data_IF_953219863127
#
_entry.id   IF_953219863127
#
_cell.length_a   1.000
_cell.length_b   1.000
_cell.length_c   1.000
_cell.angle_alpha   90.00
_cell.angle_beta   90.00
_cell.angle_gamma   90.00
#
_symmetry.space_group_name_H-M   'P 1'
#
loop_
_entity.id
_entity.type
_entity.pdbx_description
1 polymer ?
#
# COMPACT_ATOMS: atom_id res chain seq x y z
N UNK A 1 -68.56 -42.74 -10.77
CA UNK A 1 -67.12 -42.73 -9.83
C UNK A 1 -65.72 -41.94 -10.79
N UNK A 2 -65.64 -40.59 -10.51
CA UNK A 2 -65.79 -39.70 -9.39
C UNK A 2 -66.03 -38.07 -10.78
N UNK A 3 -66.15 -37.40 -9.64
CA UNK A 3 -66.57 -35.85 -9.80
C UNK A 3 -65.34 -34.73 -9.33
N UNK A 4 -65.55 -33.43 -10.11
CA UNK A 4 -66.34 -32.88 -11.02
C UNK A 4 -65.46 -31.39 -10.86
N UNK A 5 -66.14 -29.83 -11.95
CA UNK A 5 -66.70 -30.23 -12.98
C UNK A 5 -65.99 -29.56 -13.95
N UNK A 6 -66.28 -28.86 -14.87
CA UNK A 6 -65.92 -28.12 -16.10
C UNK A 6 -66.07 -26.49 -16.45
N UNK A 7 -65.71 -25.66 -17.66
CA UNK A 7 -65.75 -24.56 -17.74
C UNK A 7 -65.55 -22.65 -16.98
N UNK A 8 -65.16 -21.94 -17.66
CA UNK A 8 -65.57 -21.10 -19.01
C UNK A 8 -64.81 -20.23 -19.47
N UNK A 9 -64.30 -19.87 -20.58
CA UNK A 9 -63.87 -18.68 -21.23
C UNK A 9 -63.97 -17.16 -20.65
N UNK A 10 -62.69 -16.28 -21.59
CA UNK A 10 -63.01 -15.24 -21.80
C UNK A 10 -61.64 -14.37 -21.71
N UNK A 11 -61.23 -13.58 -22.73
CA UNK A 11 -61.25 -13.59 -23.99
C UNK A 11 -60.46 -12.25 -24.41
N UNK A 12 -59.32 -12.47 -25.21
CA UNK A 12 -58.96 -10.88 -26.14
C UNK A 12 -58.52 -9.61 -25.71
N UNK A 13 -57.36 -9.01 -26.47
CA UNK A 13 -57.12 -7.77 -26.83
C UNK A 13 -55.85 -6.87 -25.73
N UNK A 14 -54.79 -6.87 -26.63
CA UNK A 14 -53.93 -5.60 -26.10
C UNK A 14 -52.89 -5.54 -26.18
N UNK A 15 -52.14 -4.91 -27.60
CA UNK A 15 -50.91 -4.84 -28.15
C UNK A 15 -50.37 -3.49 -27.36
N UNK A 16 -49.06 -3.86 -27.05
CA UNK A 16 -48.13 -2.69 -26.11
C UNK A 16 -46.54 -3.12 -26.20
N UNK A 17 -45.97 -2.82 -27.49
CA UNK A 17 -44.64 -2.70 -27.70
C UNK A 17 -43.87 -1.25 -26.93
N UNK A 18 -42.69 -2.00 -25.74
CA UNK A 18 -42.02 -1.22 -25.25
C UNK A 18 -40.53 -1.77 -24.83
N UNK A 19 -39.31 -0.96 -25.19
CA UNK A 19 -37.95 -1.37 -24.79
C UNK A 19 -37.96 -1.04 -23.79
N UNK A 20 -37.19 -1.31 -22.80
CA UNK A 20 -36.52 -1.10 -21.81
C UNK A 20 -35.67 -1.74 -21.40
N UNK A 21 -34.23 -1.13 -21.44
CA UNK A 21 -32.90 -1.57 -21.39
C UNK A 21 -32.83 -2.03 -20.18
N UNK A 22 -32.73 -2.68 -19.36
CA UNK A 22 -32.50 -3.42 -17.85
C UNK A 22 -31.16 -3.59 -18.17
N UNK A 23 -29.90 -2.81 -17.47
CA UNK A 23 -29.40 -3.20 -17.09
C UNK A 23 -28.69 -4.17 -15.89
N UNK A 24 -27.80 -5.00 -16.82
CA UNK A 24 -27.51 -6.56 -16.10
C UNK A 24 -26.32 -5.89 -15.01
N UNK A 25 -26.38 -5.48 -13.93
CA UNK A 25 -25.72 -5.58 -13.08
C UNK A 25 -25.21 -6.67 -12.56
N UNK A 26 -24.06 -7.54 -13.04
CA UNK A 26 -24.14 -8.79 -12.58
C UNK A 26 -23.14 -8.94 -11.46
N UNK A 27 -23.64 -9.30 -10.13
CA UNK A 27 -23.04 -9.62 -8.82
C UNK A 27 -22.64 -10.96 -8.69
N UNK A 28 -21.10 -11.02 -9.05
CA UNK A 28 -20.72 -12.14 -9.22
C UNK A 28 -19.71 -12.01 -7.99
N UNK A 29 -20.10 -12.61 -6.47
CA UNK A 29 -19.16 -13.75 -5.94
C UNK A 29 -17.63 -13.53 -5.84
N UNK A 30 -17.65 -12.53 -4.96
CA UNK A 30 -16.42 -12.48 -4.02
C UNK A 30 -16.11 -12.47 -2.36
N UNK A 31 -16.69 -13.66 -1.97
CA UNK A 31 -17.04 -14.34 0.02
C UNK A 31 -15.94 -13.62 0.47
N UNK A 32 -15.48 -12.64 0.36
CA UNK A 32 -14.52 -11.73 1.77
C UNK A 32 -15.41 -11.01 2.01
N UNK A 33 -15.77 -10.91 3.71
CA UNK A 33 -16.30 -10.24 4.87
C UNK A 33 -15.85 -9.07 4.33
N UNK A 34 -16.94 -8.27 4.05
CA UNK A 34 -16.39 -7.03 4.02
C UNK A 34 -16.99 -6.53 5.91
N UNK A 35 -15.76 -6.43 6.66
CA UNK A 35 -15.94 -5.77 7.77
C UNK A 35 -16.46 -4.11 7.62
N UNK A 36 -18.05 -3.64 7.59
CA UNK A 36 -18.80 -2.84 7.69
C UNK A 36 -18.03 -1.55 8.92
N UNK A 37 -16.80 -0.99 8.85
CA UNK A 37 -16.71 -0.13 9.67
C UNK A 37 -17.58 0.81 9.67
N UNK A 38 -17.85 1.33 11.32
CA UNK A 38 -19.09 1.66 11.56
C UNK A 38 -18.98 3.22 11.78
N UNK A 39 -19.87 3.96 10.48
CA UNK A 39 -20.32 5.31 10.65
C UNK A 39 -19.49 6.56 9.87
N UNK A 40 -18.56 6.16 8.78
CA UNK A 40 -18.00 7.38 8.27
C UNK A 40 -17.82 6.65 7.45
N UNK A 41 -17.61 7.57 6.01
CA UNK A 41 -16.94 7.73 4.45
C UNK A 41 -17.00 8.73 4.20
N UNK A 42 -15.77 8.73 3.11
CA UNK A 42 -14.89 9.61 2.49
C UNK A 42 -16.08 10.53 1.23
N UNK A 43 -15.60 11.75 1.47
CA UNK A 43 -16.54 12.79 0.41
C UNK A 43 -15.56 12.53 -0.88
N UNK A 44 -16.26 11.80 -1.77
CA UNK A 44 -15.58 12.13 -3.22
C UNK A 44 -15.67 13.55 -3.71
N UNK A 45 -16.56 14.67 -3.42
CA UNK A 45 -16.26 15.91 -4.02
C UNK A 45 -15.66 16.51 -3.17
N UNK A 46 -14.91 16.12 -2.04
CA UNK A 46 -14.33 17.05 -1.49
C UNK A 46 -13.17 16.00 -0.67
N UNK A 47 -11.91 15.98 -1.09
CA UNK A 47 -10.31 15.35 -0.51
C UNK A 47 -10.25 15.52 0.98
N UNK A 48 -10.48 15.10 2.04
CA UNK A 48 -10.17 15.29 3.61
C UNK A 48 -11.31 15.39 4.20
N UNK A 49 -12.57 15.57 3.47
CA UNK A 49 -13.97 15.50 4.02
C UNK A 49 -14.65 14.15 4.28
N UNK A 50 -15.22 14.19 5.40
CA UNK A 50 -15.74 12.76 5.84
C UNK A 50 -17.23 12.76 6.01
N UNK A 51 -18.41 11.72 5.54
CA UNK A 51 -19.76 12.55 5.82
C UNK A 51 -19.86 10.96 6.82
N UNK A 52 -20.97 11.12 7.75
CA UNK A 52 -21.73 10.23 8.22
C UNK A 52 -22.49 9.35 7.49
N UNK A 53 -22.19 7.64 7.86
CA UNK A 53 -22.77 6.84 6.89
C UNK A 53 -24.22 6.25 7.78
N UNK A 54 -24.37 6.44 9.23
CA UNK A 54 -25.39 5.83 9.83
C UNK A 54 -25.56 7.39 10.68
N UNK A 55 -26.55 8.19 10.57
CA UNK A 55 -27.14 9.34 11.28
C UNK A 55 -27.48 9.30 12.40
N UNK A 56 -28.34 7.48 12.43
CA UNK A 56 -29.08 7.51 13.84
C UNK A 56 -28.37 6.87 15.02
N UNK A 57 -27.46 6.19 14.62
CA UNK A 57 -26.66 4.97 15.76
C UNK A 57 -26.00 6.03 16.26
N UNK A 58 -25.12 7.03 16.07
CA UNK A 58 -23.71 7.79 16.56
C UNK A 58 -24.05 8.74 16.85
N UNK A 59 -24.74 9.97 16.10
CA UNK A 59 -24.47 11.28 16.37
C UNK A 59 -25.84 11.93 16.53
N UNK A 60 -27.06 11.18 16.45
CA UNK A 60 -28.63 11.78 15.86
C UNK A 60 -28.95 12.64 15.27
N UNK A 61 -28.02 12.65 14.01
CA UNK A 61 -28.31 13.48 12.81
C UNK A 61 -28.04 15.08 13.06
N UNK A 62 -27.28 15.48 14.09
CA UNK A 62 -26.68 16.63 14.45
C UNK A 62 -25.47 16.60 13.94
N UNK A 63 -24.37 16.14 12.86
CA UNK A 63 -23.26 15.93 11.97
C UNK A 63 -23.61 15.68 10.79
N UNK A 64 -23.31 17.12 10.02
CA UNK A 64 -22.86 16.83 8.64
C UNK A 64 -21.85 16.23 8.14
N UNK A 65 -20.94 16.71 8.55
CA UNK A 65 -19.47 16.41 8.30
C UNK A 65 -18.43 16.19 9.35
N UNK A 66 -17.10 16.02 8.63
CA UNK A 66 -15.75 16.20 9.20
C UNK A 66 -14.83 16.81 8.37
N UNK A 67 -14.29 17.81 8.44
CA UNK A 67 -12.78 18.12 7.84
C UNK A 67 -12.00 17.85 8.29
N UNK A 68 -10.56 16.99 7.85
CA UNK A 68 -9.36 16.10 8.33
C UNK A 68 -8.34 17.32 7.97
N UNK A 69 -8.06 17.76 8.28
CA UNK A 69 -6.70 18.71 8.39
C UNK A 69 -5.45 18.27 9.40
N UNK A 70 -4.82 17.06 9.14
CA UNK A 70 -3.74 16.62 9.56
C UNK A 70 -3.88 16.55 11.04
N UNK A 71 -4.66 16.15 12.10
CA UNK A 71 -5.03 16.45 13.44
C UNK A 71 -5.52 17.43 13.72
N UNK A 72 -5.89 18.17 13.09
CA UNK A 72 -6.94 19.63 13.51
C UNK A 72 -8.34 19.34 12.60
N UNK A 73 -9.63 18.79 12.77
CA UNK A 73 -10.70 18.49 12.76
C UNK A 73 -11.58 19.64 12.36
N UNK A 74 -12.40 19.92 11.60
CA UNK A 74 -13.47 20.51 11.26
C UNK A 74 -15.14 20.14 10.95
N UNK A 75 -15.52 19.98 12.13
CA UNK A 75 -17.02 19.55 12.44
C UNK A 75 -17.94 20.63 12.18
N UNK A 76 -18.66 19.86 10.71
CA UNK A 76 -20.36 20.95 10.35
C UNK A 76 -20.94 20.21 11.01
N UNK A 77 -21.83 20.91 11.87
CA UNK A 77 -23.19 20.66 12.45
C UNK A 77 -24.55 20.54 11.68
N UNK A 78 -25.79 20.12 11.71
CA UNK A 78 -26.81 20.39 11.31
C UNK A 78 -27.14 21.31 11.97
N UNK A 79 -27.90 22.35 11.06
CA UNK A 79 -27.94 23.89 11.65
C UNK A 79 -27.23 25.17 11.41
N UNK A 80 -25.69 24.48 11.31
CA UNK A 80 -24.68 25.33 10.22
C UNK A 80 -23.73 25.57 11.27
N UNK A 81 -23.81 25.34 12.66
CA UNK A 81 -22.35 25.88 13.20
C UNK A 81 -21.33 25.03 13.18
N UNK A 82 -20.29 25.59 13.35
CA UNK A 82 -19.13 24.88 12.40
C UNK A 82 -17.94 25.32 13.88
N UNK A 83 -17.31 23.97 14.21
CA UNK A 83 -16.61 23.79 15.29
C UNK A 83 -14.61 23.46 14.81
N UNK A 84 -13.98 23.82 15.23
CA UNK A 84 -12.65 23.47 14.98
C UNK A 84 -11.89 22.66 16.29
N UNK A 85 -11.74 21.92 16.27
CA UNK A 85 -11.42 20.54 17.39
C UNK A 85 -9.86 20.13 16.83
N UNK A 86 -9.39 20.39 17.93
CA UNK A 86 -7.76 19.91 18.07
C UNK A 86 -7.69 19.29 19.09
N UNK A 87 -7.12 17.54 19.06
CA UNK A 87 -6.66 16.82 19.69
C UNK A 87 -5.36 16.03 19.84
N UNK A 88 -4.50 16.91 21.00
CA UNK A 88 -3.44 16.77 21.34
C UNK A 88 -2.65 15.42 21.57
N UNK A 89 -1.91 14.49 20.77
CA UNK A 89 -1.71 13.05 20.75
C UNK A 89 -2.46 12.65 20.60
N UNK A 90 -4.22 12.34 19.80
CA UNK A 90 -4.81 11.64 19.89
C UNK A 90 -5.77 11.31 21.33
N UNK A 91 -5.42 12.43 22.07
CA UNK A 91 -5.94 11.74 23.50
C UNK A 91 -7.30 13.09 23.39
N UNK A 92 -8.88 12.48 23.04
CA UNK A 92 -9.87 13.19 23.35
C UNK A 92 -10.18 13.53 24.12
N UNK A 93 -9.57 13.18 25.66
CA UNK A 93 -10.21 13.74 26.51
C UNK A 93 -9.30 15.33 26.84
N UNK A 94 -8.29 15.81 25.86
CA UNK A 94 -7.56 16.74 26.07
C UNK A 94 -7.78 17.34 24.81
N UNK A 95 -8.97 17.39 24.25
CA UNK A 95 -9.53 18.14 22.78
C UNK A 95 -9.53 19.59 23.00
N UNK A 96 -9.39 20.18 22.30
CA UNK A 96 -9.52 22.18 22.54
C UNK A 96 -10.39 22.00 21.77
N UNK A 97 -11.69 22.75 21.69
CA UNK A 97 -12.89 22.69 20.90
C UNK A 97 -13.42 24.66 20.75
N UNK A 98 -13.07 24.93 19.51
CA UNK A 98 -13.53 26.34 19.24
C UNK A 98 -14.44 26.57 18.57
N UNK A 99 -15.63 27.39 18.63
CA UNK A 99 -17.05 27.38 17.90
C UNK A 99 -16.76 28.46 16.80
N UNK A 100 -16.19 28.17 15.48
CA UNK A 100 -16.39 29.18 14.23
C UNK A 100 -17.45 29.76 14.29
N UNK A 101 -18.34 29.36 14.41
CA UNK A 101 -19.76 29.29 13.76
C UNK A 101 -20.79 29.12 14.80
N UNK A 102 -21.80 30.14 14.74
CA UNK A 102 -23.02 29.49 16.13
C UNK A 102 -22.57 29.43 17.21
N UNK A 103 -23.54 29.13 18.15
CA UNK A 103 -23.37 28.58 19.85
C UNK A 103 -23.82 26.93 19.07
N UNK A 104 -22.56 26.37 19.93
CA UNK A 104 -22.10 24.95 19.91
C UNK A 104 -23.62 24.16 20.57
N UNK A 105 -23.20 22.75 20.61
CA UNK A 105 -24.78 22.06 20.60
C UNK A 105 -25.20 22.16 22.25
N UNK A 106 -26.00 21.84 22.32
CA UNK A 106 -26.89 22.24 23.86
C UNK A 106 -25.93 21.28 24.94
N UNK A 107 -25.72 20.09 24.14
CA UNK A 107 -24.66 19.02 25.00
C UNK A 107 -23.58 19.34 25.80
N UNK A 108 -23.37 20.80 25.39
CA UNK A 108 -21.95 21.12 25.56
C UNK A 108 -20.68 20.15 24.62
N UNK A 109 -19.62 20.39 24.75
CA UNK A 109 -18.66 19.62 23.93
C UNK A 109 -19.11 18.04 24.14
N UNK A 110 -19.97 17.12 24.91
CA UNK A 110 -19.96 16.13 24.67
C UNK A 110 -19.79 15.69 23.34
N UNK A 111 -21.08 15.91 22.56
CA UNK A 111 -21.19 15.62 21.22
C UNK A 111 -20.31 15.69 20.17
N UNK A 112 -19.32 16.89 20.22
CA UNK A 112 -18.56 17.01 19.80
C UNK A 112 -17.07 15.60 19.81
N UNK A 113 -16.76 15.74 21.12
CA UNK A 113 -16.14 14.43 21.89
C UNK A 113 -16.40 13.34 21.06
N UNK A 114 -17.31 12.69 21.58
CA UNK A 114 -18.29 11.54 20.70
C UNK A 114 -18.02 11.38 19.39
N UNK A 115 -18.01 12.32 18.30
CA UNK A 115 -17.83 12.57 17.34
C UNK A 115 -16.52 12.30 17.05
N UNK A 116 -15.97 13.00 17.34
CA UNK A 116 -14.42 13.00 17.30
C UNK A 116 -13.69 11.68 17.78
N UNK A 117 -13.91 10.83 19.01
CA UNK A 117 -13.49 9.44 19.31
C UNK A 117 -14.18 8.70 18.30
N UNK A 118 -15.26 8.88 17.75
CA UNK A 118 -16.20 7.93 16.54
C UNK A 118 -14.98 7.64 15.84
N UNK A 119 -14.66 9.39 14.76
CA UNK A 119 -13.51 9.46 13.90
C UNK A 119 -12.48 9.16 13.59
N UNK A 120 -11.62 9.08 15.07
CA UNK A 120 -10.46 8.53 15.39
C UNK A 120 -10.51 6.63 15.40
N UNK A 121 -11.48 6.29 16.40
CA UNK A 121 -11.58 4.81 15.93
C UNK A 121 -11.62 4.57 14.46
N UNK A 122 -12.62 5.06 13.98
CA UNK A 122 -13.07 4.73 12.36
C UNK A 122 -11.28 4.89 11.65
N UNK A 123 -10.60 5.77 11.87
CA UNK A 123 -9.28 5.86 10.68
C UNK A 123 -8.28 4.99 11.94
N UNK A 124 -8.28 4.80 12.62
CA UNK A 124 -7.31 3.66 12.59
C UNK A 124 -7.79 2.72 12.38
N UNK A 125 -9.12 1.82 12.34
CA UNK A 125 -9.76 0.52 11.96
C UNK A 125 -8.89 0.41 10.25
N UNK A 126 -9.45 1.44 9.82
CA UNK A 126 -9.40 1.96 8.15
C UNK A 126 -7.86 1.89 8.02
N UNK A 127 -7.10 1.87 8.33
CA UNK A 127 -5.16 1.87 8.82
C UNK A 127 -4.78 0.87 9.04
N UNK A 128 -5.20 0.05 9.97
CA UNK A 128 -5.13 -1.56 9.96
C UNK A 128 -5.82 -1.97 8.91
N UNK A 129 -6.89 -1.90 8.39
CA UNK A 129 -7.08 -2.57 7.36
C UNK A 129 -6.10 -2.16 5.93
N UNK A 130 -5.98 -1.09 5.90
CA UNK A 130 -5.55 -0.23 4.52
C UNK A 130 -3.75 -1.15 4.91
N UNK A 131 -3.39 -1.29 5.91
CA UNK A 131 -1.93 -2.50 6.38
C UNK A 131 -1.84 -4.33 6.16
N UNK A 132 -3.37 -4.72 6.50
CA UNK A 132 -3.81 -5.56 6.12
C UNK A 132 -3.95 -6.00 4.72
N UNK A 133 -4.53 -5.32 3.71
CA UNK A 133 -4.37 -5.22 2.59
C UNK A 133 -2.73 -5.09 2.05
N UNK A 134 -2.18 -4.63 2.47
CA UNK A 134 -0.65 -4.08 1.81
C UNK A 134 0.31 -5.49 2.05
N UNK A 135 -0.50 -6.44 3.56
CA UNK A 135 0.73 -7.13 4.27
C UNK A 135 0.16 -8.69 2.84
N UNK A 136 -1.13 -8.66 2.25
CA UNK A 136 -1.84 -9.47 1.75
C UNK A 136 -1.09 -9.78 0.08
N UNK A 137 -1.08 -8.38 -0.19
CA UNK A 137 -0.05 -7.74 -1.01
C UNK A 137 1.12 -8.54 -1.22
N UNK A 138 1.40 -8.05 -0.57
CA UNK A 138 3.45 -8.40 -0.09
C UNK A 138 3.66 -9.72 -0.26
N UNK A 139 2.88 -10.55 0.40
CA UNK A 139 2.13 -12.66 0.50
C UNK A 139 2.10 -12.84 -0.44
N UNK A 140 1.03 -12.11 -1.59
CA UNK A 140 0.89 -12.24 -3.11
C UNK A 140 2.27 -12.45 -3.99
N UNK A 141 3.19 -11.22 -4.10
CA UNK A 141 4.52 -10.89 -4.36
C UNK A 141 5.31 -12.29 -4.12
N UNK A 142 5.34 -12.54 -2.71
CA UNK A 142 6.41 -13.62 -2.41
C UNK A 142 6.01 -15.16 -2.75
N UNK A 143 4.09 -15.54 -2.93
CA UNK A 143 3.88 -16.69 -3.70
C UNK A 143 4.19 -16.63 -5.03
N UNK A 144 4.46 -15.59 -6.27
CA UNK A 144 4.47 -15.33 -7.52
C UNK A 144 6.14 -15.75 -7.50
N UNK A 145 6.75 -14.96 -6.70
CA UNK A 145 8.59 -15.73 -6.37
C UNK A 145 8.82 -16.83 -6.54
N UNK A 146 8.09 -17.81 -5.14
CA UNK A 146 7.99 -18.82 -5.11
C UNK A 146 7.72 -19.63 -6.24
N UNK A 147 6.49 -19.18 -6.77
CA UNK A 147 6.06 -19.97 -8.25
C UNK A 147 6.86 -19.97 -9.51
N UNK A 148 7.76 -18.43 -9.53
CA UNK A 148 8.46 -18.50 -10.66
C UNK A 148 10.08 -18.85 -10.52
N UNK A 149 10.15 -18.49 -9.53
CA UNK A 149 11.89 -18.53 -9.00
C UNK A 149 12.08 -19.68 -7.79
N UNK A 150 11.30 -20.32 -7.49
CA UNK A 150 11.13 -21.44 -5.93
C UNK A 150 11.08 -20.83 -4.99
N UNK A 151 10.86 -21.93 -4.12
CA UNK A 151 10.72 -21.52 -2.49
C UNK A 151 12.66 -20.43 -2.21
N UNK A 152 13.23 -21.13 -2.50
CA UNK A 152 15.08 -20.93 -1.99
C UNK A 152 15.23 -19.05 -2.12
N UNK A 153 14.16 -18.65 -3.33
CA UNK A 153 14.81 -17.27 -3.49
C UNK A 153 13.23 -16.53 -2.43
N UNK A 154 12.45 -17.13 -2.44
CA UNK A 154 11.16 -16.63 -1.65
C UNK A 154 11.56 -16.36 -0.24
N UNK A 155 12.32 -17.04 0.29
CA UNK A 155 12.47 -17.24 1.79
C UNK A 155 13.38 -16.34 1.50
N UNK A 156 14.71 -16.16 0.59
CA UNK A 156 15.72 -14.92 1.34
C UNK A 156 14.91 -13.92 1.24
N UNK A 157 14.26 -13.51 0.15
CA UNK A 157 13.01 -12.12 0.10
C UNK A 157 12.77 -12.01 1.17
N UNK A 158 11.74 -13.11 2.14
CA UNK A 158 11.26 -12.52 3.12
C UNK A 158 12.31 -12.10 4.65
N UNK A 159 13.40 -13.20 4.01
CA UNK A 159 14.40 -13.09 5.15
C UNK A 159 14.85 -11.79 5.23
N UNK A 160 15.10 -11.32 3.85
CA UNK A 160 15.78 -9.71 3.71
C UNK A 160 15.24 -8.58 4.23
N UNK A 161 13.81 -8.60 4.60
CA UNK A 161 12.80 -7.77 4.54
C UNK A 161 12.36 -7.84 6.17
N UNK A 162 12.28 -8.83 6.91
CA UNK A 162 12.61 -9.09 8.06
C UNK A 162 13.87 -8.56 8.86
N UNK A 163 15.22 -8.95 7.94
CA UNK A 163 16.31 -8.69 8.60
C UNK A 163 16.35 -6.97 8.84
N UNK A 164 15.90 -6.50 7.62
CA UNK A 164 15.88 -5.28 7.42
C UNK A 164 15.32 -4.22 8.48
N UNK A 165 14.15 -4.85 9.37
CA UNK A 165 13.42 -4.60 10.18
C UNK A 165 13.94 -3.75 11.14
N UNK A 166 14.37 -2.09 11.61
CA UNK A 166 14.94 -1.61 13.17
C UNK A 166 16.36 -1.49 12.50
N UNK A 167 17.18 -1.97 11.04
CA UNK A 167 18.06 -1.87 10.74
C UNK A 167 18.87 -0.38 9.97
N UNK A 168 19.83 0.03 10.27
CA UNK A 168 20.75 1.03 9.20
C UNK A 168 20.96 0.35 7.96
N UNK A 169 20.76 1.19 6.98
CA UNK A 169 21.96 1.13 5.80
C UNK A 169 23.21 1.26 6.27
N UNK A 170 24.30 0.30 5.63
CA UNK A 170 25.66 0.51 5.65
C UNK A 170 26.00 1.68 4.96
N UNK A 171 27.45 2.30 5.52
CA UNK A 171 28.02 3.04 4.47
C UNK A 171 28.64 2.32 2.68
N UNK A 172 28.60 3.45 2.07
CA UNK A 172 28.70 2.68 0.67
C UNK A 172 29.91 1.94 0.64
N UNK A 173 31.34 2.70 1.13
CA UNK A 173 32.44 1.75 1.10
C UNK A 173 32.26 0.18 1.95
N UNK A 174 31.61 0.35 3.09
CA UNK A 174 31.77 -1.18 3.61
C UNK A 174 30.60 -1.87 2.48
N UNK A 175 29.44 -1.68 1.46
CA UNK A 175 28.52 -2.43 0.85
C UNK A 175 29.46 -2.65 -0.31
N UNK A 176 30.29 -2.20 -1.15
CA UNK A 176 30.87 -1.85 -2.10
C UNK A 176 32.09 -3.41 -1.52
N UNK A 177 32.82 -3.05 -0.63
CA UNK A 177 33.62 -4.14 -0.06
C UNK A 177 33.04 -5.07 0.25
N UNK A 178 31.86 -5.08 0.64
CA UNK A 178 31.56 -6.84 1.07
C UNK A 178 30.43 -7.03 -0.18
N UNK A 179 30.34 -6.75 -1.33
CA UNK A 179 30.06 -7.07 -2.73
C UNK A 179 30.91 -7.24 -3.64
N UNK A 180 32.41 -7.02 -3.52
CA UNK A 180 33.61 -7.06 -4.50
C UNK A 180 33.96 -8.20 -4.18
N UNK A 181 34.29 -8.68 -3.17
CA UNK A 181 33.75 -10.33 -2.79
C UNK A 181 33.25 -10.85 -3.92
N UNK A 182 32.23 -11.09 -4.69
CA UNK A 182 31.39 -11.50 -5.42
C UNK A 182 31.17 -11.19 -7.00
N UNK A 183 31.51 -10.59 -6.76
CA UNK A 183 30.76 -9.35 -8.28
C UNK A 183 31.58 -10.12 -9.45
N UNK A 184 32.80 -11.13 -9.40
CA UNK A 184 33.52 -11.06 -10.50
C UNK A 184 32.84 -12.43 -10.86
N UNK A 185 32.00 -13.69 -10.05
CA UNK A 185 31.05 -14.70 -10.05
C UNK A 185 29.73 -14.29 -10.27
N UNK A 186 29.39 -13.06 -10.29
CA UNK A 186 27.92 -13.04 -10.58
C UNK A 186 28.15 -11.83 -12.36
N UNK A 187 28.65 -11.24 -12.50
CA UNK A 187 29.02 -11.22 -13.94
C UNK A 187 29.46 -11.91 -14.94
N UNK A 188 29.92 -13.25 -14.63
CA UNK A 188 30.13 -14.05 -15.29
C UNK A 188 28.69 -14.79 -15.64
N UNK A 189 27.79 -14.73 -14.67
CA UNK A 189 26.53 -15.88 -14.84
C UNK A 189 25.51 -15.12 -15.52
N UNK A 190 25.82 -13.90 -16.26
CA UNK A 190 24.76 -13.00 -17.37
C UNK A 190 25.47 -13.03 -19.01
N UNK A 191 24.57 -13.29 -19.99
CA UNK A 191 25.23 -12.86 -21.38
C UNK A 191 24.69 -11.45 -21.31
N UNK A 192 25.29 -10.72 -22.33
CA UNK A 192 25.75 -9.27 -22.60
C UNK A 192 23.81 -9.05 -22.88
N UNK A 193 23.25 -10.57 -23.37
CA UNK A 193 21.69 -10.15 -23.41
C UNK A 193 20.72 -9.54 -22.51
N UNK A 194 21.36 -10.69 -21.56
CA UNK A 194 20.50 -11.21 -20.30
C UNK A 194 20.55 -9.24 -19.33
N UNK A 195 21.62 -9.34 -19.27
CA UNK A 195 22.29 -7.56 -18.58
C UNK A 195 21.40 -6.54 -19.27
N UNK A 196 21.66 -6.63 -20.56
CA UNK A 196 20.78 -5.40 -21.27
C UNK A 196 19.44 -5.32 -21.18
N UNK A 197 18.42 -6.73 -21.38
CA UNK A 197 17.18 -7.11 -20.99
C UNK A 197 17.29 -6.47 -19.87
N UNK A 198 17.79 -6.55 -18.73
CA UNK A 198 17.17 -6.35 -16.95
C UNK A 198 17.79 -4.70 -17.11
N UNK A 199 18.64 -4.04 -17.54
CA UNK A 199 18.98 -2.94 -17.73
C UNK A 199 17.52 -1.91 -18.21
N UNK A 200 17.30 -2.41 -19.55
CA UNK A 200 15.99 -1.99 -19.93
C UNK A 200 14.95 -1.98 -19.23
N UNK A 201 14.41 -2.95 -18.43
CA UNK A 201 13.36 -3.33 -17.83
C UNK A 201 13.47 -2.35 -16.26
N UNK A 202 14.53 -2.04 -15.86
CA UNK A 202 14.83 -1.22 -14.77
C UNK A 202 15.10 0.56 -15.29
N UNK A 203 15.18 1.11 -16.56
CA UNK A 203 14.94 2.38 -17.49
C UNK A 203 13.63 2.11 -17.54
N UNK A 204 12.59 1.54 -17.58
CA UNK A 204 11.28 1.38 -18.23
C UNK A 204 10.43 1.67 -16.94
N UNK A 205 11.01 1.49 -15.86
CA UNK A 205 9.96 1.66 -14.83
C UNK A 205 8.88 3.02 -14.51
N UNK A 206 7.83 2.83 -14.50
CA UNK A 206 6.80 3.70 -14.50
C UNK A 206 6.89 4.47 -13.19
N UNK A 207 6.50 5.85 -13.30
CA UNK A 207 6.61 6.65 -11.97
C UNK A 207 5.42 6.13 -10.83
N UNK A 208 4.40 6.36 -11.50
CA UNK A 208 3.01 6.19 -11.03
C UNK A 208 2.99 4.60 -10.33
N UNK A 209 3.56 3.28 -10.93
CA UNK A 209 3.82 2.27 -10.58
C UNK A 209 4.23 1.96 -9.83
N UNK A 210 5.49 3.16 -9.94
CA UNK A 210 6.53 2.75 -8.85
C UNK A 210 6.20 3.37 -7.68
N UNK A 211 5.42 4.69 -7.43
CA UNK A 211 4.96 5.09 -6.48
C UNK A 211 3.64 4.84 -5.84
N UNK A 212 2.60 3.71 -6.32
CA UNK A 212 2.05 2.71 -6.01
C UNK A 212 2.23 1.31 -5.33
N UNK A 213 3.69 0.70 -5.76
CA UNK A 213 4.39 -0.07 -5.02
C UNK A 213 5.03 0.37 -3.92
N UNK A 214 5.83 1.64 -4.18
CA UNK A 214 6.05 2.30 -2.77
C UNK A 214 5.34 2.41 -1.23
N UNK A 215 3.80 2.75 -1.80
CA UNK A 215 3.20 2.48 -0.83
C UNK A 215 2.57 1.22 -0.40
N UNK A 216 2.55 0.38 -1.72
CA UNK A 216 1.98 -1.09 -0.54
C UNK A 216 3.23 -1.90 0.10
N UNK A 217 4.65 -1.85 -0.43
CA UNK A 217 5.36 -2.37 0.59
C UNK A 217 5.89 -1.27 1.48
N UNK A 218 5.85 -0.56 1.66
CA UNK A 218 5.84 0.75 2.44
C UNK A 218 4.89 0.50 3.90
N UNK A 219 3.68 0.28 3.67
CA UNK A 219 2.64 -0.35 4.88
C UNK A 219 2.86 -1.05 5.31
N UNK A 220 3.07 -2.03 4.33
CA UNK A 220 3.49 -3.91 5.13
C UNK A 220 4.68 -3.42 5.66
N UNK A 221 6.01 -3.32 5.28
CA UNK A 221 7.12 -3.14 6.16
C UNK A 221 6.98 -1.40 7.13
N UNK A 222 6.02 -1.00 7.25
CA UNK A 222 6.51 0.02 8.55
C UNK A 222 6.98 1.51 8.22
N UNK A 223 7.47 1.77 6.70
CA UNK A 223 8.17 2.93 6.24
C UNK A 223 6.84 3.38 5.94
N UNK A 224 7.05 5.10 6.93
CA UNK A 224 6.31 5.58 6.83
C UNK A 224 6.97 7.45 7.46
N UNK A 225 6.50 8.46 6.32
CA UNK A 225 6.88 9.18 6.45
C UNK A 225 8.60 9.97 5.94
N UNK A 226 8.96 9.21 5.38
CA UNK A 226 10.17 9.30 4.95
C UNK A 226 10.39 9.80 2.90
N UNK A 227 10.93 10.70 2.72
CA UNK A 227 11.05 11.37 1.27
C UNK A 227 12.78 10.05 0.54
N UNK A 228 11.65 9.55 -0.33
CA UNK A 228 12.58 8.47 -0.89
C UNK A 228 13.24 8.59 -1.90
N UNK A 229 14.33 8.79 -2.21
CA UNK A 229 14.96 8.89 -3.46
C UNK A 229 15.98 7.69 -4.33
N UNK A 230 14.91 7.29 -4.81
CA UNK A 230 15.02 5.68 -5.49
C UNK A 230 15.79 5.82 -6.88
N UNK A 231 15.21 7.22 -7.63
CA UNK A 231 16.01 7.29 -9.09
C UNK A 231 17.25 6.91 -8.99
N UNK A 232 18.38 7.60 -7.95
CA UNK A 232 19.73 7.47 -8.07
C UNK A 232 20.28 5.83 -8.12
N UNK A 233 19.53 5.02 -7.16
CA UNK A 233 19.67 3.95 -6.80
C UNK A 233 18.99 3.09 -7.97
N UNK A 234 18.10 3.02 -8.82
CA UNK A 234 17.62 2.22 -9.90
C UNK A 234 18.63 2.69 -11.06
N UNK A 235 19.46 4.07 -11.49
CA UNK A 235 20.37 4.16 -12.40
C UNK A 235 21.34 3.53 -12.02
N UNK A 236 22.17 3.38 -10.92
CA UNK A 236 23.05 2.51 -10.16
C UNK A 236 23.31 1.33 -10.61
N UNK A 237 22.02 0.67 -10.32
CA UNK A 237 21.73 -1.02 -10.89
C UNK A 237 21.64 -0.99 -12.63
N UNK A 238 21.11 -0.12 -13.10
CA UNK A 238 21.07 0.15 -14.95
C UNK A 238 22.93 -0.13 -15.26
N UNK A 239 23.60 0.54 -14.40
CA UNK A 239 24.87 0.89 -14.77
C UNK A 239 25.40 -0.45 -14.24
N UNK A 240 25.20 -1.35 -13.16
CA UNK A 240 25.97 -2.11 -12.52
C UNK A 240 25.77 -3.39 -13.49
N UNK A 241 24.46 -3.75 -14.18
CA UNK A 241 23.99 -4.65 -14.68
C UNK A 241 25.04 -4.73 -16.42
N UNK A 242 25.16 -3.25 -16.97
CA UNK A 242 25.51 -3.09 -17.88
C UNK A 242 27.16 -3.01 -18.19
N UNK A 243 27.76 -2.78 -17.20
CA UNK A 243 29.31 -2.40 -16.74
C UNK A 243 30.12 -3.21 -16.01
N UNK A 244 28.82 -3.87 -14.91
CA UNK A 244 30.03 -4.26 -13.59
C UNK A 244 30.40 -3.33 -12.58
N UNK A 245 30.09 -2.00 -13.07
CA UNK A 245 30.25 -1.48 -11.68
C UNK A 245 29.04 -0.73 -10.94
N UNK A 246 28.85 -1.54 -9.93
CA UNK A 246 28.02 -1.32 -8.70
C UNK A 246 27.75 0.15 -7.89
N UNK A 247 29.17 0.17 -7.88
CA UNK A 247 29.05 1.76 -6.77
C UNK A 247 28.15 2.89 -6.74
N UNK A 248 27.47 3.04 -7.90
CA UNK A 248 26.61 4.34 -7.87
C UNK A 248 25.61 3.49 -7.07
N UNK A 249 25.16 2.70 -7.44
CA UNK A 249 23.88 1.92 -6.65
C UNK A 249 23.98 1.99 -4.93
N UNK A 250 25.84 1.56 -4.79
CA UNK A 250 25.37 2.03 -3.37
C UNK A 250 25.46 3.30 -2.74
N UNK A 251 26.19 4.12 -3.22
CA UNK A 251 26.48 5.54 -3.14
C UNK A 251 25.19 6.25 -2.82
N UNK A 252 24.13 6.08 -3.70
CA UNK A 252 22.97 6.43 -4.04
C UNK A 252 21.96 5.54 -3.23
N UNK A 253 21.94 4.39 -2.41
CA UNK A 253 21.54 3.31 -1.39
C UNK A 253 21.94 3.44 -0.15
N UNK A 254 22.83 4.45 -0.17
CA UNK A 254 22.99 4.91 1.43
C UNK A 254 22.49 5.96 1.26
N UNK A 255 21.83 6.81 0.33
CA UNK A 255 21.12 8.13 0.78
C UNK A 255 19.86 8.21 0.14
N UNK A 256 19.00 6.59 0.26
CA UNK A 256 17.81 6.61 -0.60
C UNK A 256 16.93 7.11 0.40
N UNK A 257 17.14 7.57 1.96
CA UNK A 257 15.79 8.31 2.74
C UNK A 257 17.39 9.14 3.80
N UNK A 258 16.75 9.97 4.90
CA UNK A 258 17.62 10.68 5.41
C UNK A 258 17.79 10.09 6.58
N UNK A 259 17.06 8.87 7.25
CA UNK A 259 16.78 8.39 8.09
C UNK A 259 17.84 7.01 8.35
N UNK A 260 18.28 6.85 6.63
CA UNK A 260 19.16 5.52 6.26
C UNK A 260 18.37 4.42 7.00
N UNK A 261 17.51 4.21 6.58
CA UNK A 261 16.41 2.68 7.46
C UNK A 261 16.23 2.04 6.76
N UNK A 262 17.13 0.74 6.49
CA UNK A 262 17.12 -0.55 5.76
C UNK A 262 15.64 -1.11 5.25
N UNK A 263 14.54 -0.68 5.97
CA UNK A 263 13.28 -1.10 5.36
C UNK A 263 12.80 -0.52 4.36
N UNK A 264 13.58 1.05 4.35
CA UNK A 264 13.22 1.79 3.10
C UNK A 264 14.21 1.19 1.46
N UNK A 265 15.33 0.56 1.87
CA UNK A 265 16.09 0.28 0.91
C UNK A 265 15.90 -1.29 0.30
N UNK A 266 14.74 -2.07 1.47
CA UNK A 266 14.16 -3.59 1.04
C UNK A 266 12.34 -2.51 -0.04
N UNK A 267 12.05 -1.77 1.10
CA UNK A 267 10.77 -1.16 -0.25
C UNK A 267 11.21 -0.65 -1.55
N UNK A 268 11.99 0.01 -1.70
CA UNK A 268 12.41 0.46 -2.83
C UNK A 268 12.75 -0.52 -3.99
N UNK A 269 13.64 -1.67 -3.70
CA UNK A 269 13.99 -2.97 -4.13
C UNK A 269 13.03 -3.24 -4.87
N UNK A 270 11.89 -3.88 -3.92
CA UNK A 270 10.70 -4.72 -4.37
C UNK A 270 9.94 -3.83 -4.63
N UNK A 271 9.92 -2.57 -4.79
CA UNK A 271 8.55 -2.04 -5.54
C UNK A 271 9.26 -1.64 -6.99
N UNK A 272 10.75 -1.66 -7.22
CA UNK A 272 11.25 -2.11 -8.74
C UNK A 272 10.71 -3.58 -9.19
N UNK A 273 11.08 -4.73 -8.35
CA UNK A 273 10.78 -5.59 -9.11
C UNK A 273 9.39 -6.25 -9.01
N UNK A 274 8.43 -5.62 -8.25
CA UNK A 274 7.23 -5.79 -8.81
C UNK A 274 6.21 -4.94 -10.15
N UNK A 275 7.63 -4.12 -10.16
CA UNK A 275 6.62 -3.29 -11.32
C UNK A 275 6.61 -4.00 -13.35
N UNK A 276 7.89 -4.28 -12.84
CA UNK A 276 8.73 -5.26 -14.35
C UNK A 276 9.69 -6.55 -14.39
N UNK A 277 9.00 -7.68 -15.14
CA UNK A 277 9.24 -8.98 -14.93
C UNK A 277 11.56 -8.64 -15.59
N UNK A 278 11.92 -8.98 -14.66
CA UNK A 278 13.59 -8.91 -14.47
C UNK A 278 14.04 -10.13 -14.46
N UNK A 279 13.09 -11.47 -14.66
CA UNK A 279 14.04 -12.61 -14.30
C UNK A 279 14.62 -13.41 -13.20
N UNK A 280 14.74 -14.43 -13.38
CA UNK A 280 15.98 -14.84 -11.96
C UNK A 280 16.98 -14.25 -11.47
N UNK A 281 17.40 -14.05 -12.57
CA UNK A 281 19.16 -13.74 -12.03
C UNK A 281 19.13 -12.23 -12.23
N UNK A 282 18.08 -11.62 -12.54
CA UNK A 282 18.03 -10.33 -12.42
C UNK A 282 17.40 -10.11 -10.85
N UNK A 283 16.09 -10.56 -10.50
CA UNK A 283 15.44 -10.73 -8.84
C UNK A 283 17.03 -10.87 -7.98
N UNK A 284 17.46 -12.07 -8.14
CA UNK A 284 18.69 -12.60 -7.04
C UNK A 284 19.84 -11.32 -6.93
N UNK A 285 20.03 -10.90 -8.16
CA UNK A 285 21.47 -9.67 -8.07
C UNK A 285 20.72 -8.21 -7.33
N UNK A 286 19.61 -7.77 -7.81
CA UNK A 286 19.05 -6.83 -7.23
C UNK A 286 18.74 -6.88 -5.67
N UNK A 287 18.59 -7.87 -5.25
CA UNK A 287 18.57 -8.46 -3.79
C UNK A 287 19.67 -8.47 -3.13
N UNK A 288 21.21 -9.02 -4.07
CA UNK A 288 22.14 -9.02 -3.72
C UNK A 288 23.20 -7.69 -2.95
N UNK A 289 22.94 -6.71 -4.04
CA UNK A 289 22.95 -5.41 -3.71
C UNK A 289 22.16 -4.94 -2.96
N UNK A 290 21.21 -4.82 -2.77
CA UNK A 290 20.17 -4.51 -1.70
C UNK A 290 21.12 -5.13 -0.14
N UNK A 291 21.42 -6.56 -0.02
CA UNK A 291 21.98 -7.20 1.22
C UNK A 291 23.12 -6.88 1.34
N UNK A 292 24.05 -6.38 0.23
CA UNK A 292 25.08 -5.91 0.70
C UNK A 292 25.47 -4.22 1.59
N UNK A 293 24.07 -4.04 1.28
CA UNK A 293 23.91 -1.86 1.78
C UNK A 293 23.31 -2.16 3.58
N UNK A 294 22.62 -3.93 3.78
CA UNK A 294 22.36 -4.15 5.51
C UNK A 294 22.86 -5.20 5.95
N UNK A 295 23.13 -6.95 5.11
CA UNK A 295 23.90 -7.32 6.02
C UNK A 295 24.58 -8.54 5.23
N UNK A 296 25.74 -8.86 5.98
CA UNK A 296 26.29 -10.14 4.81
C UNK A 296 25.96 -11.44 4.78
N UNK A 297 25.15 -11.68 6.18
CA UNK A 297 24.37 -13.39 6.20
C UNK A 297 23.94 -13.20 4.81
N UNK A 298 22.97 -12.24 4.47
CA UNK A 298 21.73 -12.66 3.37
C UNK A 298 22.70 -12.63 1.95
N UNK A 299 23.59 -11.60 1.92
CA UNK A 299 24.52 -11.73 0.73
C UNK A 299 25.40 -12.38 0.53
N UNK A 300 25.64 -13.20 1.21
CA UNK A 300 26.26 -14.32 1.02
C UNK A 300 25.36 -16.10 1.00
N UNK A 301 24.41 -15.90 1.16
CA UNK A 301 23.45 -16.74 1.15
C UNK A 301 22.85 -16.63 -0.84
N UNK A 302 22.49 -15.36 -0.96
CA UNK A 302 21.93 -15.09 -2.29
C UNK A 302 23.18 -15.02 -3.33
N UNK A 303 24.75 -15.05 -3.35
CA UNK A 303 25.60 -15.39 -3.79
C UNK A 303 25.79 -16.40 -4.30
N UNK A 304 25.57 -17.69 -2.96
CA UNK A 304 25.17 -19.39 -2.71
C UNK A 304 23.72 -19.82 -3.86
N UNK A 305 23.40 -18.80 -3.73
CA UNK A 305 22.23 -19.21 -4.45
C UNK A 305 22.46 -18.77 -6.09
N UNK A 306 22.72 -17.82 -6.51
CA UNK A 306 23.13 -17.50 -7.80
C UNK A 306 24.30 -18.57 -8.71
N UNK A 307 25.24 -19.16 -7.20
CA UNK A 307 26.05 -19.70 -8.00
C UNK A 307 25.52 -21.20 -8.41
N UNK A 308 24.84 -21.46 -8.04
CA UNK A 308 23.58 -23.14 -7.74
C UNK A 308 23.12 -22.67 -9.18
N UNK A 309 22.38 -21.56 -9.63
CA UNK A 309 22.35 -21.79 -11.03
C UNK A 309 23.14 -21.56 -12.16
#
# INVERSE_FOLDING_TARGET
>A
MEKDPPGKHHGNGGSGNGHGAGNHNSNSGGNGKTTSIPGWSPDSGKPGRYLPTNKDKLIKGLIQSIDDHSGTYTIHYTGGAVATVTVPNGDVNKMNVHYNIGSGPSSGNKLTRDTIKSFLEFKAENEANAVNDAISKVNDFYKELASKYGDKLEKEAKALADEAKGKKIRNANEAIKAFDRYKDVLNKKFSVSDREAIAKALESLNKDQMAKQLKIFGKAFGVVGEAIQWGGFISGLVKGFRTGDWNEAFISGEKIAVGKVASVMVTVAFSAMAVNPIGILGFAVIMAVTSALITDERLKQLNSFINGI
#
